data_IF_175377035219
#
_entry.id   IF_175377035219
#
_cell.length_a   1.000
_cell.length_b   1.000
_cell.length_c   1.000
_cell.angle_alpha   90.00
_cell.angle_beta   90.00
_cell.angle_gamma   90.00
#
_symmetry.space_group_name_H-M   'P 1'
#
loop_
_entity.id
_entity.type
_entity.pdbx_description
1 polymer ?
#
# COMPACT_ATOMS: atom_id res chain seq x y z
N UNK A 1 -13.81 -9.93 9.09
CA UNK A 1 -12.78 -10.63 7.98
C UNK A 1 -12.98 -10.53 7.07
N UNK A 2 -12.32 -9.52 5.78
CA UNK A 2 -12.36 -8.67 4.30
C UNK A 2 -12.18 -10.41 3.51
N UNK A 3 -13.00 -10.49 1.98
CA UNK A 3 -12.40 -11.53 1.53
C UNK A 3 -12.39 -10.14 0.40
N UNK A 4 -11.17 -10.82 -0.27
CA UNK A 4 -10.48 -9.65 -1.56
C UNK A 4 -11.06 -10.52 -2.33
N UNK A 5 -11.80 -9.73 -3.14
CA UNK A 5 -12.39 -10.27 -4.72
C UNK A 5 -11.70 -9.88 -5.84
N UNK A 6 -11.08 -8.69 -6.31
CA UNK A 6 -10.01 -8.37 -6.90
C UNK A 6 -9.20 -6.83 -6.85
N UNK A 7 -8.27 -6.66 -7.07
CA UNK A 7 -7.35 -5.60 -7.23
C UNK A 7 -6.94 -5.15 -8.47
N UNK A 8 -6.97 -3.98 -8.51
CA UNK A 8 -6.50 -3.14 -9.56
C UNK A 8 -5.84 -2.38 -9.35
N UNK A 9 -4.25 -2.52 -9.75
CA UNK A 9 -3.14 -1.63 -9.60
C UNK A 9 -3.23 0.16 -10.07
N UNK A 10 -3.17 0.69 -9.22
CA UNK A 10 -3.30 2.32 -9.91
C UNK A 10 -1.95 2.77 -10.37
N UNK A 11 -0.69 2.68 -9.09
CA UNK A 11 0.42 3.34 -9.53
C UNK A 11 1.81 2.23 -9.22
N UNK A 12 2.74 2.55 -9.99
CA UNK A 12 4.04 1.77 -9.74
C UNK A 12 4.99 2.30 -10.26
N UNK A 13 5.98 3.35 -9.00
CA UNK A 13 7.48 3.61 -9.35
C UNK A 13 8.31 3.09 -8.18
N UNK A 14 9.28 3.05 -8.74
CA UNK A 14 10.83 2.82 -7.91
C UNK A 14 11.68 3.98 -8.40
N UNK A 15 12.29 4.49 -7.26
CA UNK A 15 13.49 5.87 -7.32
C UNK A 15 14.50 4.91 -6.24
N UNK A 16 15.75 5.35 -6.66
CA UNK A 16 16.86 5.04 -6.27
C UNK A 16 17.28 6.84 -5.15
N UNK A 17 17.90 6.45 -4.03
CA UNK A 17 18.29 7.23 -2.97
C UNK A 17 19.67 6.75 -2.38
N UNK A 18 20.33 7.91 -2.24
CA UNK A 18 21.92 7.39 -1.46
C UNK A 18 21.78 7.54 0.05
N UNK A 19 20.21 8.24 0.87
CA UNK A 19 20.13 8.08 1.70
C UNK A 19 20.24 6.42 2.54
N UNK A 20 21.03 6.33 3.83
CA UNK A 20 21.11 5.14 4.31
C UNK A 20 20.03 4.44 4.90
N UNK A 21 19.21 3.85 4.82
CA UNK A 21 18.16 3.12 5.55
C UNK A 21 18.39 3.13 7.11
N UNK A 22 17.71 3.33 8.13
CA UNK A 22 17.55 3.58 9.21
C UNK A 22 16.39 3.17 9.98
N UNK A 23 16.38 3.12 11.48
CA UNK A 23 15.30 3.14 12.16
C UNK A 23 14.15 4.46 12.33
N UNK A 24 14.99 5.58 11.94
CA UNK A 24 14.31 7.21 12.22
C UNK A 24 13.67 7.10 10.74
N UNK A 25 13.72 6.61 9.79
CA UNK A 25 13.60 6.65 8.55
C UNK A 25 11.94 5.95 8.27
N UNK A 26 12.29 4.65 8.76
CA UNK A 26 11.28 3.81 8.63
C UNK A 26 10.03 4.54 9.29
N UNK A 27 10.47 5.24 10.50
CA UNK A 27 9.28 5.94 11.23
C UNK A 27 9.07 7.25 10.88
N UNK A 28 9.77 8.54 9.89
CA UNK A 28 9.29 9.21 9.31
C UNK A 28 8.75 8.84 7.76
N UNK A 29 8.91 7.43 7.26
CA UNK A 29 8.16 6.83 6.26
C UNK A 29 6.78 6.81 6.60
N UNK A 30 6.10 5.89 7.64
CA UNK A 30 5.32 5.61 8.43
C UNK A 30 4.33 7.08 9.04
N UNK A 31 5.02 7.71 9.61
CA UNK A 31 4.37 9.13 9.75
C UNK A 31 3.93 9.85 8.43
N UNK A 32 4.56 9.97 7.33
CA UNK A 32 4.58 10.37 6.24
C UNK A 32 2.62 9.78 5.22
N UNK A 33 2.88 8.33 5.36
CA UNK A 33 1.84 7.49 4.96
C UNK A 33 0.87 7.79 5.56
N UNK A 34 1.03 8.03 7.05
CA UNK A 34 -0.17 8.11 7.88
C UNK A 34 -0.67 9.79 7.65
N UNK A 35 -0.46 10.08 7.45
CA UNK A 35 -0.42 11.63 7.42
C UNK A 35 -1.72 11.97 5.94
N UNK A 36 -0.61 11.42 5.00
CA UNK A 36 -1.38 11.59 3.33
C UNK A 36 -2.29 10.63 3.12
N UNK A 37 -2.43 9.32 4.30
CA UNK A 37 -3.70 8.62 4.15
C UNK A 37 -4.69 8.55 4.82
N UNK A 38 -4.44 9.17 6.03
CA UNK A 38 -5.65 10.29 6.46
C UNK A 38 -6.00 8.75 7.71
N UNK A 39 -4.81 7.99 8.36
CA UNK A 39 -5.14 6.51 9.03
C UNK A 39 -3.96 7.26 10.58
N UNK A 40 -4.80 6.02 10.99
CA UNK A 40 -3.58 5.85 12.61
C UNK A 40 -2.27 5.22 11.79
N UNK A 41 -0.73 6.14 12.50
CA UNK A 41 0.07 5.19 12.69
C UNK A 41 0.42 4.11 12.83
N UNK A 42 -0.41 3.15 13.69
CA UNK A 42 -0.85 1.66 13.97
C UNK A 42 -1.23 1.06 13.13
N UNK A 43 -2.19 1.26 12.31
CA UNK A 43 -2.67 1.03 11.09
C UNK A 43 -1.69 0.47 9.92
N UNK A 44 0.01 0.94 10.21
CA UNK A 44 0.85 0.68 8.90
C UNK A 44 1.80 -0.55 9.22
N UNK A 45 1.45 -1.40 8.88
CA UNK A 45 1.77 -3.10 9.14
C UNK A 45 3.02 -2.81 8.80
N UNK A 46 4.38 -3.85 9.10
CA UNK A 46 5.31 -4.01 8.34
C UNK A 46 5.04 -6.01 8.02
N UNK A 47 4.94 -6.38 7.05
CA UNK A 47 4.36 -7.42 6.05
C UNK A 47 5.81 -8.19 5.72
N UNK A 48 6.81 -7.84 6.13
CA UNK A 48 8.26 -8.47 5.69
C UNK A 48 9.41 -7.49 6.24
N UNK A 49 10.79 -8.25 6.51
CA UNK A 49 11.68 -7.61 7.06
C UNK A 49 12.90 -8.89 7.22
N UNK A 50 14.12 -8.11 6.36
CA UNK A 50 14.90 -9.18 6.21
C UNK A 50 16.04 -8.23 6.43
N UNK A 51 16.82 -8.82 7.28
CA UNK A 51 18.61 -8.43 7.66
C UNK A 51 19.72 -9.11 6.68
N UNK A 52 20.53 -8.99 5.88
CA UNK A 52 21.92 -9.63 6.36
C UNK A 52 23.07 -8.63 6.42
N UNK A 53 23.91 -9.01 6.58
CA UNK A 53 25.76 -8.54 6.90
C UNK A 53 25.66 -6.83 5.90
N UNK A 54 25.27 -6.89 4.58
CA UNK A 54 25.48 -5.79 3.59
C UNK A 54 23.75 -5.86 3.23
N UNK A 55 22.80 -5.91 3.65
CA UNK A 55 21.49 -5.58 2.74
C UNK A 55 20.43 -5.72 3.71
N UNK A 56 19.29 -4.77 3.68
CA UNK A 56 18.41 -4.55 4.60
C UNK A 56 17.29 -4.09 3.53
N UNK A 57 16.07 -5.51 4.11
CA UNK A 57 14.98 -5.42 3.09
C UNK A 57 13.52 -5.09 3.79
N UNK A 58 12.86 -4.52 3.31
CA UNK A 58 11.65 -3.74 4.71
C UNK A 58 10.85 -3.75 3.54
N UNK A 59 9.28 -4.08 4.17
CA UNK A 59 8.29 -4.09 3.17
C UNK A 59 7.23 -3.63 4.33
N UNK A 60 6.39 -2.67 3.82
CA UNK A 60 4.89 -1.78 4.62
C UNK A 60 4.35 -1.72 3.84
N UNK A 61 2.45 -2.04 4.90
CA UNK A 61 1.89 -2.09 3.98
C UNK A 61 0.71 -0.66 4.70
N UNK A 62 -0.30 -0.27 3.84
CA UNK A 62 -1.12 0.82 4.21
C UNK A 62 -2.26 0.57 3.69
N UNK A 63 -3.68 0.53 4.48
CA UNK A 63 -4.67 0.02 4.06
C UNK A 63 -5.23 1.55 4.60
N UNK A 64 -6.21 2.06 3.51
CA UNK A 64 -7.40 3.23 4.27
C UNK A 64 -8.75 3.25 3.63
N UNK A 65 -9.98 2.54 3.96
CA UNK A 65 -11.08 2.40 3.71
C UNK A 65 -11.59 3.28 2.75
N UNK A 66 -11.62 3.53 1.89
CA UNK A 66 -12.30 4.56 0.65
C UNK A 66 -13.95 4.30 0.76
N UNK A 67 -14.71 3.48 0.42
CA UNK A 67 -16.42 3.13 0.66
C UNK A 67 -16.21 1.90 1.20
N UNK A 68 -17.72 1.46 0.94
CA UNK A 68 -17.66 0.45 2.18
C UNK A 68 -17.17 -0.72 1.81
N UNK A 69 -17.02 -0.79 0.46
CA UNK A 69 -16.82 -2.30 -0.15
C UNK A 69 -15.38 -1.97 -0.70
N UNK A 70 -15.01 -0.99 -0.67
CA UNK A 70 -13.45 -0.63 -1.18
C UNK A 70 -11.77 -0.31 -0.24
N UNK A 71 -11.01 -0.56 -0.63
CA UNK A 71 -9.76 -0.13 0.15
C UNK A 71 -8.96 0.56 -0.69
N UNK A 72 -8.02 1.32 -0.32
CA UNK A 72 -6.98 1.98 -1.05
C UNK A 72 -5.89 0.96 -0.52
N UNK A 73 -4.86 0.30 -0.94
CA UNK A 73 -3.47 -0.43 -0.66
C UNK A 73 -2.57 0.29 -0.80
N UNK A 74 -1.29 0.32 0.16
CA UNK A 74 -0.31 1.19 -0.54
C UNK A 74 0.78 0.14 0.23
N UNK A 75 1.69 -0.13 -0.85
CA UNK A 75 2.65 -1.34 -0.05
C UNK A 75 4.09 -0.41 -0.56
N UNK A 76 4.93 -0.09 0.30
CA UNK A 76 6.00 0.38 -0.11
C UNK A 76 7.61 -0.99 0.42
N UNK A 77 8.07 -0.88 -0.69
CA UNK A 77 9.01 -2.10 -0.57
C UNK A 77 10.41 -0.81 -0.23
N UNK A 78 11.46 -1.45 0.72
CA UNK A 78 12.86 -0.20 0.71
C UNK A 78 13.71 -1.36 0.97
N UNK A 79 14.52 -1.49 -0.29
CA UNK A 79 15.92 -2.46 -0.24
C UNK A 79 17.31 -1.49 0.02
N UNK A 80 17.94 -1.65 0.70
CA UNK A 80 19.34 -1.14 1.05
C UNK A 80 20.67 -2.21 0.62
N UNK A 81 21.23 -2.03 -0.18
CA UNK A 81 22.99 -3.20 -0.28
C UNK A 81 23.55 -1.63 -0.04
N UNK A 82 23.92 -1.09 -1.52
CA UNK A 82 25.20 -0.10 -1.36
C UNK A 82 24.12 1.38 -1.67
N UNK A 83 23.09 1.18 -2.41
CA UNK A 83 22.12 2.64 -2.51
C UNK A 83 20.98 2.08 -1.60
N UNK A 84 19.59 2.86 -1.85
CA UNK A 84 18.53 2.54 -1.34
C UNK A 84 17.62 2.38 -2.29
N UNK A 85 16.87 1.55 -2.70
CA UNK A 85 15.88 1.51 -3.28
C UNK A 85 14.96 1.44 -2.73
N UNK A 86 13.41 2.33 -3.38
CA UNK A 86 12.40 2.34 -2.92
C UNK A 86 11.53 2.56 -4.33
N UNK A 87 10.32 1.17 -4.15
CA UNK A 87 9.09 0.62 -4.69
C UNK A 87 8.31 0.79 -4.17
N UNK A 88 7.08 1.96 -4.67
CA UNK A 88 5.74 2.20 -4.28
C UNK A 88 4.98 1.67 -5.50
N UNK A 89 4.13 0.99 -4.74
CA UNK A 89 3.00 0.22 -5.51
C UNK A 89 1.47 0.17 -4.64
N UNK A 90 0.75 1.18 -5.65
CA UNK A 90 -0.52 1.37 -4.61
C UNK A 90 -1.73 0.26 -5.92
N UNK A 91 -2.81 0.02 -5.14
CA UNK A 91 -3.98 -0.85 -5.70
C UNK A 91 -5.30 -0.71 -4.84
N UNK A 92 -6.19 -0.21 -5.69
CA UNK A 92 -7.51 -0.42 -5.43
C UNK A 92 -8.31 -1.96 -5.24
N UNK A 93 -8.41 -2.20 -4.03
CA UNK A 93 -9.25 -3.36 -3.61
C UNK A 93 -10.47 -3.34 -2.97
N UNK A 94 -11.53 -4.33 -4.23
CA UNK A 94 -13.02 -4.57 -3.80
C UNK A 94 -12.58 -5.87 -2.63
N UNK A 95 -13.38 -5.31 -1.44
CA UNK A 95 -13.48 -5.95 -0.01
C UNK A 95 -15.16 -6.26 0.20
N UNK A 96 -15.38 -7.54 0.33
CA UNK A 96 -16.49 -7.94 0.71
C UNK A 96 -15.85 -8.13 2.46
N UNK A 97 -17.28 -7.73 3.12
CA UNK A 97 -17.49 -8.11 4.94
C UNK A 97 -17.77 -9.55 4.64
N UNK A 98 -16.99 -10.65 4.81
CA UNK A 98 -17.16 -11.94 5.29
C UNK A 98 -18.01 -11.72 6.60
N UNK A 99 -19.61 -11.87 7.05
CA UNK A 99 -20.24 -12.12 8.31
C UNK A 99 -19.84 -13.55 8.90
N UNK A 100 -18.87 -13.80 9.30
CA UNK A 100 -18.63 -15.36 9.86
C UNK A 100 -19.60 -15.47 10.80
N UNK A 101 -21.12 -14.95 10.96
CA UNK A 101 -22.31 -15.62 11.95
C UNK A 101 -22.57 -17.10 11.04
N UNK A 102 -22.58 -18.21 11.52
CA UNK A 102 -23.42 -19.26 11.47
C UNK A 102 -21.88 -20.19 10.97
N UNK A 103 -21.91 -21.67 10.66
CA UNK A 103 -21.87 -22.96 9.61
C UNK A 103 -22.08 -22.02 8.03
N UNK A 104 -21.53 -21.93 7.67
CA UNK A 104 -21.69 -21.09 6.35
C UNK A 104 -20.61 -22.55 5.66
N UNK A 105 -21.36 -23.02 4.88
CA UNK A 105 -21.16 -23.96 3.64
C UNK A 105 -19.99 -23.57 2.82
N UNK A 106 -18.51 -24.24 2.62
CA UNK A 106 -17.51 -23.67 1.72
C UNK A 106 -17.90 -23.25 0.38
N UNK A 107 -18.98 -24.10 0.09
CA UNK A 107 -19.59 -24.24 -1.20
C UNK A 107 -20.23 -23.00 -1.45
N UNK A 108 -21.06 -22.04 -0.40
CA UNK A 108 -21.54 -20.77 -0.36
C UNK A 108 -20.57 -19.74 -0.51
N UNK A 109 -19.96 -19.70 0.40
CA UNK A 109 -18.78 -18.89 0.04
C UNK A 109 -17.79 -18.61 -1.22
N UNK A 110 -17.45 -19.54 -1.85
CA UNK A 110 -17.22 -20.17 -3.16
C UNK A 110 -18.40 -19.29 -4.39
N UNK A 111 -19.85 -20.06 -4.45
CA UNK A 111 -20.37 -19.50 -5.38
C UNK A 111 -20.57 -17.98 -5.25
N UNK A 112 -20.75 -17.53 -3.58
CA UNK A 112 -20.74 -15.53 -3.52
C UNK A 112 -19.71 -15.24 -4.32
N UNK A 113 -18.50 -16.05 -3.94
CA UNK A 113 -17.41 -15.07 -4.69
C UNK A 113 -17.60 -15.30 -5.99
N UNK A 114 -17.77 -15.80 -7.07
CA UNK A 114 -18.21 -16.31 -8.55
C UNK A 114 -18.83 -15.74 -8.94
N UNK A 115 -20.03 -15.28 -7.86
CA UNK A 115 -21.08 -14.61 -8.22
C UNK A 115 -20.81 -13.26 -8.61
N UNK A 116 -20.40 -12.27 -7.31
CA UNK A 116 -19.78 -11.10 -6.98
C UNK A 116 -18.42 -10.69 -8.44
N UNK A 117 -17.59 -12.01 -8.71
CA UNK A 117 -16.86 -11.65 -9.58
C UNK A 117 -16.89 -11.41 -11.20
N UNK A 118 -17.90 -12.44 -10.98
CA UNK A 118 -19.11 -11.85 -12.77
C UNK A 118 -19.69 -10.34 -12.74
N UNK A 119 -19.89 -9.87 -11.55
CA UNK A 119 -20.40 -8.61 -11.82
C UNK A 119 -19.12 -7.27 -11.95
N UNK A 120 -18.00 -8.10 -11.82
CA UNK A 120 -16.55 -7.08 -12.43
C UNK A 120 -16.92 -6.25 -13.23
N UNK A 121 -17.55 -6.33 -14.03
CA UNK A 121 -18.05 -5.56 -15.41
C UNK A 121 -18.56 -4.32 -15.11
N UNK A 122 -19.60 -4.77 -14.29
CA UNK A 122 -20.58 -3.55 -13.48
C UNK A 122 -20.07 -2.68 -12.58
N UNK A 123 -18.93 -3.02 -12.09
CA UNK A 123 -17.62 -2.23 -10.95
C UNK A 123 -16.88 -1.14 -12.16
N UNK A 124 -16.99 -1.58 -13.36
CA UNK A 124 -15.73 -1.13 -14.27
C UNK A 124 -15.71 0.49 -14.02
N UNK A 125 -16.84 1.06 -14.16
CA UNK A 125 -16.84 2.65 -14.00
C UNK A 125 -16.65 3.29 -12.64
N UNK A 126 -17.24 2.80 -11.55
CA UNK A 126 -16.80 2.64 -10.03
C UNK A 126 -15.17 3.10 -10.35
N UNK A 127 -14.77 1.72 -10.87
CA UNK A 127 -13.32 1.52 -10.43
C UNK A 127 -12.56 2.38 -11.20
N UNK A 128 -13.03 3.05 -12.91
CA UNK A 128 -12.20 3.47 -12.81
C UNK A 128 -11.97 5.25 -13.10
N UNK A 129 -12.77 5.56 -11.88
CA UNK A 129 -13.51 6.91 -11.27
C UNK A 129 -12.08 6.86 -9.72
N UNK A 130 -12.13 5.87 -8.76
CA UNK A 130 -11.44 5.67 -7.95
C UNK A 130 -10.20 5.62 -8.23
N UNK A 131 -9.58 4.85 -9.30
CA UNK A 131 -8.60 4.80 -10.23
C UNK A 131 -8.20 6.14 -10.30
N UNK A 132 -8.38 6.94 -10.73
CA UNK A 132 -7.99 8.67 -11.25
C UNK A 132 -7.78 9.06 -10.02
N UNK A 133 -8.52 9.12 -9.00
CA UNK A 133 -8.13 9.93 -8.13
C UNK A 133 -7.64 9.33 -7.07
N UNK A 134 -7.04 7.98 -6.80
CA UNK A 134 -6.49 7.24 -5.91
C UNK A 134 -4.81 7.39 -7.07
N UNK A 135 -4.87 7.05 -8.07
CA UNK A 135 -3.76 7.83 -8.82
C UNK A 135 -2.91 8.99 -8.65
N UNK A 136 -3.69 9.71 -8.61
CA UNK A 136 -3.53 10.96 -7.52
C UNK A 136 -2.85 11.18 -6.34
N UNK A 137 -3.86 10.64 -5.29
CA UNK A 137 -2.93 10.43 -4.08
C UNK A 137 -1.65 9.79 -4.53
N UNK A 138 -1.46 8.25 -5.25
CA UNK A 138 -0.45 7.91 -5.20
C UNK A 138 0.78 8.82 -6.02
N UNK A 139 0.34 9.36 -6.88
CA UNK A 139 1.23 10.58 -6.92
C UNK A 139 1.86 11.34 -6.34
N UNK A 140 1.69 11.92 -5.70
CA UNK A 140 1.58 12.80 -4.12
C UNK A 140 2.47 12.07 -3.68
N UNK A 141 2.33 11.01 -3.01
CA UNK A 141 2.44 9.85 -1.88
C UNK A 141 4.27 9.49 -2.91
N UNK A 142 4.51 9.14 -3.68
CA UNK A 142 5.79 8.95 -4.23
C UNK A 142 6.78 10.30 -3.90
N UNK A 143 5.73 11.66 -4.56
CA UNK A 143 7.02 12.61 -4.78
C UNK A 143 6.96 13.19 -3.66
N UNK A 144 6.13 13.08 -2.23
CA UNK A 144 6.75 13.05 -0.60
C UNK A 144 8.02 12.06 -0.16
N UNK A 145 7.91 10.78 -0.74
CA UNK A 145 8.79 9.90 -0.16
C UNK A 145 9.99 10.13 -1.22
N UNK A 146 9.78 10.70 -2.54
CA UNK A 146 11.19 11.30 -3.06
C UNK A 146 12.15 12.10 -2.33
N UNK A 147 11.32 13.63 -1.87
CA UNK A 147 11.52 14.73 -1.08
C UNK A 147 12.41 14.21 0.14
N UNK A 148 11.18 13.62 1.37
CA UNK A 148 11.81 12.93 2.24
C UNK A 148 13.63 12.22 2.45
N UNK A 149 13.26 11.51 0.99
CA UNK A 149 14.65 10.85 0.90
C UNK A 149 15.55 11.18 -0.17
N UNK A 150 15.20 12.40 -0.67
CA UNK A 150 16.63 13.35 -1.08
C UNK A 150 17.33 14.15 -0.46
N UNK A 151 15.77 15.02 0.61
CA UNK A 151 16.66 15.97 1.39
C UNK A 151 17.14 15.67 2.64
N UNK A 152 16.84 14.81 3.01
CA UNK A 152 18.15 13.94 3.88
C UNK A 152 19.94 13.87 3.73
N UNK A 153 19.97 13.79 2.62
CA UNK A 153 21.46 13.66 1.86
C UNK A 153 22.12 15.23 2.24
N UNK A 154 21.23 16.59 2.14
CA UNK A 154 21.39 17.98 2.00
C UNK A 154 21.93 18.19 3.64
N UNK A 155 21.29 17.60 4.34
CA UNK A 155 21.15 18.27 6.00
C UNK A 155 22.22 17.44 6.72
N UNK A 156 23.01 16.68 6.59
CA UNK A 156 24.70 15.97 6.95
C UNK A 156 26.35 16.95 6.16
N UNK A 157 25.54 18.22 5.40
CA UNK A 157 26.53 19.47 4.73
C UNK A 157 26.68 20.48 5.69
N UNK A 158 25.54 20.45 6.89
CA UNK A 158 26.13 21.87 7.65
C UNK A 158 26.39 21.35 9.15
#
# INVERSE_FOLDING_TARGET
MYNYLFEEKCFEKTFESHTKFNFELQKKVRELLSKLLDIEYEEIEVIYYEKRADKVKLKLEAKKKIEENYLFKVELEITYFNTTIISLTTYISRVIEVYLSGATPAEDLVFNSIQEFTKKYLYADILSDLKLKYEELSKKIYENLEILLTFQNNNLIS
#
